data_IF_663054742824
#
_entry.id   IF_663054742824
#
_cell.length_a   1.000
_cell.length_b   1.000
_cell.length_c   1.000
_cell.angle_alpha   90.00
_cell.angle_beta   90.00
_cell.angle_gamma   90.00
#
_symmetry.space_group_name_H-M   'P 1'
#
loop_
_entity.id
_entity.type
_entity.pdbx_description
1 polymer ?
#
# COMPACT_ATOMS: atom_id res chain seq x y z
N UNK A 1 -6.67 -11.24 8.73
CA UNK A 1 -7.74 -10.56 7.86
C UNK A 1 -6.68 -10.21 6.92
N UNK A 2 -6.91 -10.70 5.44
CA UNK A 2 -6.27 -10.56 3.97
C UNK A 2 -6.35 -9.56 3.45
N UNK A 3 -5.46 -8.99 2.82
CA UNK A 3 -6.02 -7.19 2.08
C UNK A 3 -4.74 -7.80 1.12
N UNK A 4 -5.80 -7.03 -0.27
CA UNK A 4 -4.64 -7.00 -1.41
C UNK A 4 -4.78 -5.78 -1.77
N UNK A 5 -3.22 -5.94 -2.03
CA UNK A 5 -2.48 -4.60 -2.54
C UNK A 5 -1.76 -4.45 -3.77
N UNK A 6 -2.42 -2.86 -4.43
CA UNK A 6 -1.96 -2.69 -5.57
C UNK A 6 -0.89 -1.89 -5.34
N UNK A 7 0.02 -1.93 -6.47
CA UNK A 7 1.14 -1.01 -6.54
C UNK A 7 1.41 -0.30 -8.27
N UNK A 8 1.76 0.60 -8.18
CA UNK A 8 1.89 1.74 -9.52
C UNK A 8 3.17 1.85 -9.59
N UNK A 9 3.60 2.51 -10.87
CA UNK A 9 4.68 2.98 -11.38
C UNK A 9 5.80 2.49 -10.63
N UNK A 10 6.46 3.37 -10.17
CA UNK A 10 7.87 3.18 -9.59
C UNK A 10 7.47 1.94 -8.46
N UNK A 11 6.82 1.43 -7.80
CA UNK A 11 6.49 0.99 -6.53
C UNK A 11 6.18 -0.30 -7.01
N UNK A 12 5.71 -0.74 -8.64
CA UNK A 12 5.27 -1.86 -9.35
C UNK A 12 7.04 -2.60 -9.39
N UNK A 13 7.66 -1.57 -9.62
CA UNK A 13 8.73 -1.85 -10.32
C UNK A 13 9.87 -2.46 -8.89
N UNK A 14 9.55 -1.69 -7.61
CA UNK A 14 10.60 -2.16 -6.43
C UNK A 14 9.80 -3.78 -6.21
N UNK A 15 8.28 -3.86 -6.27
CA UNK A 15 8.03 -5.43 -5.80
C UNK A 15 8.18 -6.33 -6.81
N UNK A 16 8.54 -5.82 -8.40
CA UNK A 16 8.33 -7.10 -9.43
C UNK A 16 6.85 -7.02 -9.76
N UNK A 17 5.81 -6.96 -9.28
CA UNK A 17 4.52 -7.06 -9.33
C UNK A 17 3.74 -6.27 -9.30
N UNK A 18 2.60 -5.66 -9.63
CA UNK A 18 1.23 -4.64 -9.90
C UNK A 18 0.16 -5.19 -8.67
N UNK A 19 0.11 -6.67 -8.10
CA UNK A 19 -0.53 -7.01 -7.16
C UNK A 19 0.22 -7.56 -6.16
N UNK A 20 -0.10 -7.55 -4.59
CA UNK A 20 0.36 -8.76 -4.30
C UNK A 20 -0.88 -8.37 -3.02
N UNK A 21 -0.46 -9.58 -1.74
CA UNK A 21 -1.44 -9.82 -0.70
C UNK A 21 -0.85 -10.16 0.64
N UNK A 22 -1.50 -9.30 1.54
CA UNK A 22 -0.95 -9.39 3.02
C UNK A 22 -1.89 -10.09 4.40
N UNK A 23 -1.50 -10.40 5.03
CA UNK A 23 -1.70 -11.05 5.99
C UNK A 23 -1.48 -9.85 7.15
N UNK A 24 -3.00 -9.48 7.90
CA UNK A 24 -2.75 -8.75 9.09
C UNK A 24 -3.41 -9.02 10.32
N UNK A 25 -3.50 -8.69 11.14
CA UNK A 25 -4.36 -8.37 12.46
C UNK A 25 -5.39 -7.67 12.34
N UNK A 26 -6.58 -8.29 12.90
CA UNK A 26 -7.90 -7.01 12.95
C UNK A 26 -7.84 -6.04 13.80
N UNK A 27 -8.09 -4.81 13.09
CA UNK A 27 -8.15 -3.41 13.29
C UNK A 27 -6.91 -2.83 12.80
N UNK A 28 -6.16 -3.76 11.70
CA UNK A 28 -5.18 -2.67 11.72
C UNK A 28 -5.28 -1.71 10.64
N UNK A 29 -4.60 -1.10 10.04
CA UNK A 29 -4.67 0.14 9.30
C UNK A 29 -3.85 0.21 7.63
N UNK A 30 -4.73 1.20 6.99
CA UNK A 30 -4.09 1.49 6.14
C UNK A 30 -2.22 1.19 5.90
N UNK A 31 -1.91 2.36 6.95
CA UNK A 31 -0.41 2.42 7.11
C UNK A 31 -0.01 1.17 7.61
N UNK A 32 -0.67 0.02 8.19
CA UNK A 32 -0.35 -0.97 8.85
C UNK A 32 0.49 -2.02 7.67
N UNK A 33 -0.33 -1.70 6.08
CA UNK A 33 -0.08 -2.17 5.08
C UNK A 33 1.32 -1.80 4.70
N UNK A 34 1.33 -1.12 4.47
CA UNK A 34 2.50 -0.04 3.85
C UNK A 34 3.74 -0.30 4.93
N UNK A 35 3.42 -0.47 6.04
CA UNK A 35 5.02 -1.29 6.98
C UNK A 35 4.53 -2.60 6.94
N UNK A 36 4.12 -3.50 6.82
CA UNK A 36 4.16 -4.76 6.39
C UNK A 36 4.89 -5.14 4.82
N UNK A 37 4.40 -3.85 3.64
CA UNK A 37 4.98 -4.12 2.25
C UNK A 37 6.25 -3.76 2.69
N UNK A 38 7.16 -2.73 3.46
CA UNK A 38 8.34 -2.33 3.57
C UNK A 38 9.56 -3.95 4.34
N UNK A 39 8.48 -4.35 5.35
CA UNK A 39 9.17 -5.26 5.50
C UNK A 39 9.33 -6.66 5.15
N UNK A 40 8.71 -6.85 3.59
CA UNK A 40 8.52 -7.79 2.56
C UNK A 40 9.84 -7.24 1.61
N UNK A 41 9.47 -5.74 1.64
CA UNK A 41 10.53 -5.18 0.25
C UNK A 41 10.79 -3.94 0.97
N UNK A 42 11.87 -4.00 1.43
CA UNK A 42 12.64 -2.66 2.21
C UNK A 42 13.08 -1.87 1.41
N UNK A 43 12.95 -1.71 -0.28
CA UNK A 43 13.75 -0.84 -1.24
C UNK A 43 11.99 -0.12 -1.33
N UNK A 44 11.20 -0.31 -0.71
CA UNK A 44 9.77 0.40 -0.50
C UNK A 44 10.35 1.59 0.46
N UNK A 45 10.86 1.77 1.25
CA UNK A 45 11.04 2.68 2.71
C UNK A 45 11.34 4.15 1.96
N UNK A 46 12.12 4.06 1.06
CA UNK A 46 12.29 5.78 0.59
C UNK A 46 11.45 6.50 0.22
N UNK A 47 10.19 6.09 -0.67
CA UNK A 47 9.05 6.36 -0.71
C UNK A 47 7.70 6.65 0.02
N UNK A 48 8.03 6.34 1.61
CA UNK A 48 7.59 6.56 2.81
C UNK A 48 7.29 8.15 3.06
N UNK A 49 6.17 8.92 2.59
CA UNK A 49 5.92 10.08 2.99
C UNK A 49 5.80 11.11 1.46
N UNK A 50 5.80 9.97 0.46
CA UNK A 50 5.34 10.86 -1.05
C UNK A 50 4.73 9.76 -1.73
N UNK A 51 4.44 8.98 -1.13
CA UNK A 51 3.06 8.41 -1.91
C UNK A 51 1.35 8.88 -1.46
N UNK A 52 1.00 8.07 -1.99
CA UNK A 52 -0.93 8.74 -1.50
C UNK A 52 -1.65 7.23 -1.26
N UNK A 53 -2.61 7.11 -0.73
CA UNK A 53 -3.07 6.20 -0.22
C UNK A 53 -4.43 5.88 -1.19
N UNK A 54 -5.16 4.78 -1.44
CA UNK A 54 -6.31 4.40 -1.29
C UNK A 54 -6.66 3.22 -1.19
N UNK A 55 -8.30 3.10 -0.62
CA UNK A 55 -8.67 2.18 -0.18
C UNK A 55 -10.18 1.92 -0.97
N UNK A 56 -10.01 0.57 -1.65
CA UNK A 56 -11.40 0.11 -2.46
C UNK A 56 -11.76 1.69 -3.52
N UNK A 57 -10.81 1.85 -3.92
CA UNK A 57 -10.53 2.75 -5.14
C UNK A 57 -10.71 4.02 -4.73
N UNK A 58 -10.88 4.24 -3.75
CA UNK A 58 -10.87 6.10 -3.31
C UNK A 58 -9.97 6.11 -2.18
N UNK A 59 -9.36 7.75 -2.44
CA UNK A 59 -8.36 7.77 -1.35
C UNK A 59 -8.46 7.99 -0.69
N UNK A 60 -7.91 7.73 0.95
CA UNK A 60 -8.10 7.91 2.14
C UNK A 60 -6.40 7.91 2.74
N UNK A 61 -6.80 7.92 4.36
CA UNK A 61 -5.93 8.55 4.91
C UNK A 61 -4.83 7.34 5.51
N UNK A 62 -4.24 7.30 6.18
CA UNK A 62 -3.61 6.14 6.93
C UNK A 62 -3.85 5.62 8.16
N UNK A 63 -4.72 6.57 8.84
CA UNK A 63 -4.98 6.01 9.63
C UNK A 63 -6.51 4.90 9.81
N UNK A 64 -6.79 4.91 8.34
CA UNK A 64 -8.13 4.05 7.92
C UNK A 64 -8.11 2.73 8.66
N UNK A 65 -9.39 2.57 9.03
CA UNK A 65 -9.23 0.58 9.65
C UNK A 65 -9.52 0.17 8.26
N UNK A 66 -9.11 -1.18 8.13
CA UNK A 66 -9.34 -2.24 7.41
C UNK A 66 -10.33 -3.08 7.58
N UNK A 67 -11.02 -3.85 6.24
CA UNK A 67 -11.54 -5.00 6.92
C UNK A 67 -11.39 -6.34 5.90
N UNK A 68 -11.50 -7.28 5.89
CA UNK A 68 -10.85 -8.60 5.45
C UNK A 68 -11.25 -8.58 4.11
N UNK A 69 -10.51 -8.77 3.09
CA UNK A 69 -11.32 -8.25 1.79
C UNK A 69 -10.65 -7.03 1.07
N UNK A 70 -10.68 -6.24 1.70
CA UNK A 70 -10.47 -4.68 1.45
C UNK A 70 -9.15 -4.59 0.27
N UNK A 71 -9.26 -3.81 -0.55
CA UNK A 71 -8.08 -3.53 -1.50
C UNK A 71 -7.57 -2.00 -1.27
N UNK A 72 -5.93 -2.12 -0.65
CA UNK A 72 -5.61 -0.81 -0.66
C UNK A 72 -4.34 -0.74 -2.00
N UNK A 73 -3.98 0.38 -2.31
CA UNK A 73 -3.63 1.37 -3.35
C UNK A 73 -2.88 1.93 -3.23
N UNK A 74 -1.11 2.28 -3.76
CA UNK A 74 -0.04 2.68 -2.91
C UNK A 74 0.24 3.50 -4.42
N UNK A 75 0.07 4.75 -4.56
CA UNK A 75 -0.04 5.93 -5.46
C UNK A 75 1.35 6.50 -5.39
N UNK A 76 2.40 6.76 -6.39
CA UNK A 76 3.55 7.39 -6.16
C UNK A 76 3.50 8.73 -6.65
N UNK A 77 3.74 9.83 -6.45
CA UNK A 77 3.29 11.37 -6.60
C UNK A 77 4.05 11.31 -8.28
N UNK A 78 2.77 11.95 -9.14
CA UNK A 78 2.68 11.96 -10.26
C UNK A 78 4.09 12.86 -10.55
N UNK A 79 4.94 12.71 -11.46
CA UNK A 79 6.13 13.62 -12.17
C UNK A 79 5.37 14.65 -12.55
N UNK A 80 5.82 15.81 -12.40
CA UNK A 80 4.91 17.21 -12.94
C UNK A 80 5.61 17.11 -14.41
N UNK A 81 5.58 16.14 -15.16
CA UNK A 81 6.57 16.38 -16.41
C UNK A 81 5.29 16.84 -17.50
#
# INVERSE_FOLDING_TARGET
MKVKVLLFASLREVVGSSQSAVELEPGASVEDVWTRMISLYPRLAPHTGTIAFALNSAFTNPHEALHDGDEVAFLPPVSGG
#
